data_IF_776654579288
#
_entry.id   IF_776654579288
#
_cell.length_a   1.000
_cell.length_b   1.000
_cell.length_c   1.000
_cell.angle_alpha   90.00
_cell.angle_beta   90.00
_cell.angle_gamma   90.00
#
_symmetry.space_group_name_H-M   'P 1'
#
loop_
_entity.id
_entity.type
_entity.pdbx_description
1 polymer ?
#
# COMPACT_ATOMS: atom_id res chain seq x y z
N UNK A 1 -19.46 -0.13 10.02
CA UNK A 1 -18.04 0.75 10.88
C UNK A 1 -18.21 -0.28 12.19
N UNK A 2 -19.23 -0.68 13.08
CA UNK A 2 -19.29 -1.36 14.37
C UNK A 2 -18.38 -2.71 13.81
N UNK A 3 -18.29 -3.61 12.86
CA UNK A 3 -17.29 -4.20 12.99
C UNK A 3 -15.91 -4.17 12.43
N UNK A 4 -15.61 -3.10 11.97
CA UNK A 4 -14.24 -2.91 11.87
C UNK A 4 -13.13 -3.12 12.70
N UNK A 5 -12.45 -3.59 12.62
CA UNK A 5 -11.32 -3.60 13.47
C UNK A 5 -10.02 -3.14 13.35
N UNK A 6 -9.74 -2.85 12.43
CA UNK A 6 -8.74 -2.02 12.18
C UNK A 6 -8.47 -1.29 11.18
N UNK A 7 -7.12 -0.22 10.59
CA UNK A 7 -7.07 0.46 9.33
C UNK A 7 -6.02 -0.13 8.97
N UNK A 8 -5.55 -0.53 8.09
CA UNK A 8 -4.48 -0.66 7.40
C UNK A 8 -3.71 0.68 6.74
N UNK A 9 -2.90 1.36 7.16
CA UNK A 9 -2.14 2.30 6.33
C UNK A 9 -0.60 1.98 5.77
N UNK A 10 -0.93 1.68 4.08
CA UNK A 10 0.45 2.13 3.64
C UNK A 10 1.36 2.86 3.61
N UNK A 11 1.17 4.31 3.65
CA UNK A 11 2.29 5.07 3.35
C UNK A 11 1.29 6.61 3.89
N UNK A 12 2.03 7.67 4.21
CA UNK A 12 1.46 8.66 4.75
C UNK A 12 1.10 10.07 3.43
N UNK A 13 1.10 9.60 2.42
CA UNK A 13 0.56 10.65 1.69
C UNK A 13 -0.59 11.09 1.78
N UNK A 14 -1.26 12.11 1.25
CA UNK A 14 -2.21 12.67 1.33
C UNK A 14 -3.32 12.15 0.97
N UNK A 15 -3.13 11.50 -0.01
CA UNK A 15 -4.66 10.48 -0.83
C UNK A 15 -5.29 9.60 -0.44
N UNK A 16 -3.90 9.32 0.30
CA UNK A 16 -4.33 7.89 0.80
C UNK A 16 -4.99 7.88 2.94
N UNK A 17 -4.35 9.30 3.62
CA UNK A 17 -4.98 9.49 4.84
C UNK A 17 -5.71 10.45 5.30
N UNK A 18 -5.98 11.37 4.07
CA UNK A 18 -6.88 12.64 4.39
C UNK A 18 -8.07 12.62 4.87
N UNK A 19 -8.50 11.50 4.82
CA UNK A 19 -9.79 10.92 5.97
C UNK A 19 -9.30 10.44 7.18
N UNK A 20 -8.35 9.89 7.36
CA UNK A 20 -7.76 9.57 8.61
C UNK A 20 -8.30 9.94 10.13
N UNK A 21 -7.96 11.11 9.89
CA UNK A 21 -8.49 12.12 11.17
C UNK A 21 -10.01 11.85 11.77
N UNK A 22 -10.38 11.79 10.67
CA UNK A 22 -12.44 12.58 10.53
C UNK A 22 -12.91 11.00 11.19
N UNK A 23 -12.30 9.78 10.44
CA UNK A 23 -12.85 8.24 11.00
C UNK A 23 -11.95 8.24 12.19
N UNK A 24 -10.96 8.51 12.32
CA UNK A 24 -9.96 7.99 14.12
C UNK A 24 -11.32 9.09 15.21
N UNK A 25 -11.47 10.36 15.02
CA UNK A 25 -12.38 11.14 15.93
C UNK A 25 -13.35 10.60 15.92
N UNK A 26 -14.10 9.92 14.85
CA UNK A 26 -15.30 9.61 15.31
C UNK A 26 -15.50 8.30 15.55
N UNK A 27 -14.60 7.45 15.57
CA UNK A 27 -15.11 6.33 15.44
C UNK A 27 -14.27 5.60 16.16
N UNK A 28 -12.94 5.88 16.94
CA UNK A 28 -11.93 5.21 17.63
C UNK A 28 -10.93 4.12 16.89
N UNK A 29 -10.73 3.96 15.80
CA UNK A 29 -10.67 2.47 15.26
C UNK A 29 -9.20 2.45 15.38
N UNK A 30 -8.55 1.26 15.70
CA UNK A 30 -7.15 1.06 15.29
C UNK A 30 -6.55 1.34 14.42
N UNK A 31 -5.60 2.12 14.26
CA UNK A 31 -4.57 2.48 13.06
C UNK A 31 -2.96 1.61 12.56
N UNK A 32 -2.91 0.72 11.98
CA UNK A 32 -1.91 -0.03 12.18
C UNK A 32 -0.97 0.52 10.94
N UNK A 33 0.42 1.23 11.00
CA UNK A 33 1.30 1.60 9.92
C UNK A 33 2.36 1.49 10.86
N UNK A 34 3.88 1.84 9.76
CA UNK A 34 5.13 1.55 10.45
C UNK A 34 5.64 2.65 11.27
N UNK A 35 6.26 2.47 12.20
CA UNK A 35 6.99 3.84 12.63
C UNK A 35 7.17 4.94 12.21
N UNK A 36 7.83 5.16 11.33
CA UNK A 36 8.16 6.39 10.81
C UNK A 36 6.99 6.40 9.45
N UNK A 37 5.97 6.13 9.25
CA UNK A 37 4.96 6.33 8.73
C UNK A 37 3.79 6.90 9.56
N UNK A 38 3.19 6.88 11.04
CA UNK A 38 3.10 7.19 12.26
C UNK A 38 3.71 8.44 12.30
N UNK A 39 4.62 8.71 12.22
CA UNK A 39 6.17 10.07 12.81
C UNK A 39 5.58 11.42 11.38
N UNK A 40 5.31 10.33 10.17
CA UNK A 40 5.15 11.63 9.27
C UNK A 40 3.62 12.13 9.46
N UNK A 41 2.78 10.83 9.64
CA UNK A 41 1.08 11.11 9.84
C UNK A 41 0.91 12.37 11.22
N UNK A 42 1.40 12.47 12.21
CA UNK A 42 1.27 13.03 13.27
C UNK A 42 1.99 14.63 13.43
N UNK A 43 3.35 14.32 12.31
CA UNK A 43 3.86 16.12 11.94
C UNK A 43 3.09 16.61 11.06
N UNK A 44 2.10 16.12 10.03
CA UNK A 44 1.04 16.70 8.83
C UNK A 44 -0.15 17.11 9.61
N UNK A 45 -0.26 18.92 9.41
CA UNK A 45 -1.40 19.39 9.51
C UNK A 45 -2.78 18.72 9.11
N UNK A 46 -2.44 17.94 7.87
CA UNK A 46 -3.59 17.92 7.11
C UNK A 46 -4.78 16.91 7.68
N UNK A 47 -4.34 16.32 8.34
CA UNK A 47 -5.59 15.17 9.00
C UNK A 47 -6.18 15.62 10.26
N UNK A 48 -5.84 16.75 10.65
CA UNK A 48 -5.55 17.27 12.09
C UNK A 48 -5.29 16.15 13.60
N UNK A 49 -6.01 16.87 14.09
CA UNK A 49 -5.36 16.43 15.85
C UNK A 49 -6.01 14.54 15.63
N UNK A 50 -5.01 13.56 15.94
CA UNK A 50 -5.42 12.32 16.03
C UNK A 50 -5.06 11.94 17.55
N UNK A 51 -5.82 11.28 18.16
CA UNK A 51 -5.08 10.53 19.65
C UNK A 51 -4.20 9.23 19.18
N UNK A 52 -3.05 9.56 19.84
CA UNK A 52 -1.76 8.57 19.03
C UNK A 52 -2.13 7.12 19.63
N UNK A 53 -2.75 7.12 21.00
CA UNK A 53 -2.89 5.77 21.13
C UNK A 53 -3.52 4.94 20.67
N UNK A 54 -4.36 5.15 19.36
CA UNK A 54 -4.87 5.02 18.25
C UNK A 54 -4.34 4.17 17.05
N UNK A 55 -2.59 4.19 17.09
CA UNK A 55 -1.93 4.10 16.20
C UNK A 55 -1.13 2.79 17.28
N UNK A 56 -1.04 1.80 16.14
CA UNK A 56 -0.37 0.45 16.72
C UNK A 56 0.61 0.18 15.81
N UNK A 57 1.85 0.27 16.22
CA UNK A 57 3.32 0.38 15.18
C UNK A 57 3.61 -1.01 14.92
N UNK A 58 3.43 -1.25 13.53
CA UNK A 58 4.16 -2.62 13.12
C UNK A 58 5.46 -2.31 12.54
N UNK A 59 5.92 -3.71 12.18
CA UNK A 59 7.34 -3.68 11.49
C UNK A 59 7.12 -4.15 10.31
N UNK A 60 7.85 -3.30 8.98
CA UNK A 60 7.92 -4.75 7.51
C UNK A 60 8.45 -5.67 7.50
N UNK A 61 7.67 -6.24 6.90
CA UNK A 61 8.50 -8.07 6.71
C UNK A 61 8.14 -8.44 7.86
N UNK A 62 7.03 -7.99 9.23
CA UNK A 62 7.16 -8.76 9.77
C UNK A 62 4.96 -9.25 10.33
N UNK A 63 4.74 -10.26 10.24
CA UNK A 63 3.14 -10.92 9.87
C UNK A 63 3.05 -10.71 11.82
N UNK A 64 1.32 -9.78 11.42
CA UNK A 64 1.07 -9.56 12.84
C UNK A 64 -0.64 -9.92 12.28
N UNK A 65 -1.25 -9.70 13.61
CA UNK A 65 -2.72 -10.45 13.66
C UNK A 65 -4.08 -9.57 13.72
N UNK A 66 -4.92 -9.65 13.36
CA UNK A 66 -6.49 -8.64 13.80
C UNK A 66 -7.42 -9.85 13.34
N UNK A 67 -7.83 -9.80 14.78
CA UNK A 67 -9.03 -11.21 15.05
C UNK A 67 -8.14 -12.34 14.42
N UNK A 68 -8.63 -12.76 13.08
CA UNK A 68 -8.38 -13.98 12.68
C UNK A 68 -7.92 -14.05 11.26
N UNK A 69 -7.46 -12.91 10.86
CA UNK A 69 -6.45 -12.28 9.75
C UNK A 69 -5.28 -12.46 10.13
N UNK A 70 -4.12 -12.91 9.43
CA UNK A 70 -2.93 -12.36 9.12
C UNK A 70 -2.37 -11.45 8.08
N UNK A 71 -1.97 -10.62 8.92
CA UNK A 71 -1.29 -9.48 8.21
C UNK A 71 0.11 -9.48 7.79
N UNK A 72 0.33 -9.84 6.40
CA UNK A 72 2.23 -9.26 6.24
C UNK A 72 2.01 -8.08 5.77
N UNK A 73 3.05 -7.10 6.26
CA UNK A 73 3.56 -5.62 5.65
C UNK A 73 4.55 -6.28 4.71
N UNK A 74 4.12 -6.17 3.33
CA UNK A 74 5.65 -5.80 2.75
C UNK A 74 6.02 -4.62 2.30
N UNK A 75 7.27 -4.33 2.48
CA UNK A 75 8.36 -3.27 1.87
C UNK A 75 7.99 -3.05 0.33
N UNK A 76 8.17 -1.35 0.07
CA UNK A 76 7.90 -1.23 -1.40
C UNK A 76 8.58 -0.18 -1.64
N UNK A 77 8.89 -0.37 -2.93
CA UNK A 77 9.74 0.92 -3.12
C UNK A 77 8.33 2.02 -3.89
N UNK A 78 8.72 3.42 -3.08
CA UNK A 78 7.81 4.22 -3.36
C UNK A 78 8.25 5.65 -2.71
N UNK A 79 8.23 7.02 -2.95
CA UNK A 79 8.70 7.96 -2.11
C UNK A 79 7.89 8.65 -1.19
N UNK A 80 7.76 7.53 0.49
CA UNK A 80 7.52 7.33 1.02
C UNK A 80 8.57 7.05 2.77
N UNK A 81 8.40 8.01 3.78
CA UNK A 81 8.79 7.32 4.88
C UNK A 81 9.41 5.81 4.64
N UNK A 82 8.02 5.39 5.46
CA UNK A 82 8.50 3.57 5.12
C UNK A 82 7.38 3.11 4.72
N UNK A 83 7.03 3.05 3.41
CA UNK A 83 5.91 2.80 2.68
C UNK A 83 6.16 1.30 2.39
N UNK A 84 4.26 0.28 3.10
CA UNK A 84 4.32 -0.92 2.99
C UNK A 84 3.01 -1.36 2.00
N UNK A 85 3.43 -2.64 1.08
CA UNK A 85 1.74 -3.10 1.01
C UNK A 85 1.37 -3.84 2.21
N UNK A 86 0.31 -4.82 1.41
CA UNK A 86 -0.21 -5.90 2.34
C UNK A 86 -0.57 -7.10 2.04
N UNK A 87 -0.11 -8.21 2.01
CA UNK A 87 -0.70 -9.24 2.14
C UNK A 87 -1.48 -9.78 3.17
N UNK A 88 -2.56 -10.30 3.09
CA UNK A 88 -4.01 -10.80 3.99
C UNK A 88 -3.77 -11.92 3.72
N UNK A 89 -3.98 -12.95 4.57
CA UNK A 89 -4.17 -14.20 5.00
C UNK A 89 -5.28 -14.94 5.93
N UNK A 90 -6.37 -16.02 5.44
CA UNK A 90 -7.19 -16.11 6.23
C UNK A 90 -7.43 -17.44 6.17
N UNK A 91 -7.43 -18.17 7.00
CA UNK A 91 -7.20 -20.02 6.34
C UNK A 91 -6.41 -19.95 5.24
N UNK A 92 -6.59 -20.70 3.98
CA UNK A 92 -6.14 -21.40 3.21
C UNK A 92 -6.32 -20.21 1.78
N UNK A 93 -7.16 -18.97 2.16
CA UNK A 93 -7.16 -17.31 1.27
C UNK A 93 -5.82 -16.43 1.67
N UNK A 94 -5.66 -15.58 0.14
CA UNK A 94 -4.64 -15.08 0.56
C UNK A 94 -4.95 -13.73 -0.30
N UNK A 95 -5.17 -12.46 -0.17
CA UNK A 95 -5.40 -11.32 -0.67
C UNK A 95 -4.42 -10.32 -0.52
N UNK A 96 -3.88 -9.62 -1.80
CA UNK A 96 -2.13 -8.88 -1.76
C UNK A 96 -3.26 -7.67 -2.03
N UNK A 97 -2.84 -6.31 -1.46
CA UNK A 97 -2.94 -5.09 -1.97
C UNK A 97 -1.36 -4.35 -2.53
N UNK A 98 -1.57 -4.00 -3.66
CA UNK A 98 0.07 -4.02 -4.25
C UNK A 98 0.05 -2.58 -4.78
N UNK A 99 -0.19 -1.71 -4.10
CA UNK A 99 -0.36 -0.30 -4.93
C UNK A 99 0.86 0.85 -4.46
N UNK A 100 0.74 1.57 -5.23
CA UNK A 100 2.05 2.94 -5.19
C UNK A 100 3.59 2.33 -5.01
N UNK A 101 3.44 1.15 -5.91
CA UNK A 101 4.69 0.59 -6.56
C UNK A 101 5.86 1.20 -7.67
N UNK A 102 7.24 1.75 -6.99
CA UNK A 102 7.69 2.38 -8.35
C UNK A 102 8.11 1.15 -8.76
N UNK A 103 8.77 0.22 -8.56
CA UNK A 103 9.73 -0.43 -9.11
C UNK A 103 9.32 -2.09 -7.92
N UNK A 104 9.40 -3.58 -8.79
CA UNK A 104 9.65 -4.51 -8.09
C UNK A 104 10.90 -5.55 -8.71
N UNK A 105 11.02 -6.49 -7.60
CA UNK A 105 12.54 -7.34 -7.58
C UNK A 105 11.82 -8.62 -7.25
N UNK A 106 12.72 -9.32 -7.21
CA UNK A 106 12.30 -11.21 -7.19
C UNK A 106 11.57 -11.04 -5.55
N UNK A 107 12.18 -10.18 -4.80
CA UNK A 107 11.55 -10.35 -3.69
C UNK A 107 9.75 -9.86 -3.95
N UNK A 108 9.14 -9.28 -4.23
CA UNK A 108 7.80 -8.95 -4.69
C UNK A 108 7.54 -9.98 -5.47
N UNK A 109 7.83 -10.23 -6.17
CA UNK A 109 7.44 -11.64 -7.14
C UNK A 109 7.15 -13.34 -5.97
N UNK A 110 8.01 -13.39 -5.01
CA UNK A 110 8.11 -14.05 -4.20
C UNK A 110 6.36 -13.65 -3.50
N UNK A 111 6.61 -12.65 -2.51
CA UNK A 111 5.44 -12.17 -1.61
C UNK A 111 4.16 -12.64 -2.28
N UNK A 112 4.44 -12.52 -4.01
CA UNK A 112 2.79 -12.18 -4.59
C UNK A 112 2.55 -13.91 -4.90
N UNK A 113 3.20 -14.73 -4.60
CA UNK A 113 3.42 -16.16 -5.03
C UNK A 113 2.13 -16.25 -4.31
N UNK A 114 0.96 -17.11 -4.77
CA UNK A 114 -0.14 -17.76 -4.60
C UNK A 114 -1.44 -16.96 -3.41
N UNK A 115 -1.49 -15.80 -4.22
CA UNK A 115 -2.60 -15.05 -3.99
C UNK A 115 -3.53 -15.77 -4.65
N UNK A 116 -5.20 -15.64 -3.45
CA UNK A 116 -6.19 -15.67 -4.79
C UNK A 116 -6.61 -14.88 -5.26
N UNK A 117 -6.22 -13.19 -4.84
CA UNK A 117 -6.75 -11.63 -5.06
C UNK A 117 -5.36 -11.24 -5.05
N UNK A 118 -5.72 -10.35 -6.14
CA UNK A 118 -4.47 -9.60 -6.26
C UNK A 118 -4.89 -7.91 -6.65
N UNK A 119 -4.88 -6.90 -6.34
CA UNK A 119 -5.25 -5.76 -6.21
C UNK A 119 -3.75 -4.71 -6.45
N UNK A 120 -3.40 -4.79 -7.77
CA UNK A 120 -2.47 -4.46 -8.65
C UNK A 120 -2.71 -2.91 -8.99
N UNK A 121 -1.43 -2.25 -8.73
CA UNK A 121 -1.11 -0.95 -9.70
C UNK A 121 -1.00 -1.20 -10.82
N UNK A 122 -1.68 -0.14 -11.72
CA UNK A 122 -1.44 -0.10 -13.33
C UNK A 122 -1.81 1.02 -13.08
N UNK A 123 -0.86 2.07 -13.40
CA UNK A 123 -1.09 3.57 -12.85
C UNK A 123 -1.35 4.55 -14.22
N UNK A 124 -0.16 4.57 -15.24
CA UNK A 124 -0.17 4.86 -16.03
C UNK A 124 0.60 4.39 -17.42
N UNK A 125 0.03 4.68 -18.70
CA UNK A 125 0.90 4.62 -19.97
C UNK A 125 2.01 5.41 -20.42
N UNK A 126 3.10 4.89 -20.55
CA UNK A 126 4.11 5.59 -20.62
C UNK A 126 4.63 6.83 -21.56
N UNK A 127 3.52 6.59 -22.81
CA UNK A 127 3.75 7.38 -24.06
C UNK A 127 2.68 8.56 -23.66
N UNK A 128 1.54 8.25 -23.12
CA UNK A 128 0.70 8.93 -22.78
C UNK A 128 0.81 10.11 -21.89
N UNK A 129 1.83 9.91 -20.57
CA UNK A 129 2.62 10.27 -19.78
C UNK A 129 3.27 11.62 -20.27
N UNK A 130 4.32 10.81 -20.88
CA UNK A 130 5.44 11.81 -22.01
C UNK A 130 4.94 12.66 -22.44
N UNK A 131 3.72 12.28 -23.58
CA UNK A 131 3.11 13.22 -23.79
C UNK A 131 2.02 14.30 -23.17
N UNK A 132 1.56 14.03 -22.48
CA UNK A 132 0.88 14.77 -21.46
C UNK A 132 1.51 16.05 -20.19
N UNK A 133 0.17 16.71 -20.14
CA UNK A 133 0.05 18.41 -20.25
C UNK A 133 0.93 17.98 -18.49
N UNK A 134 1.42 17.22 -17.84
CA UNK A 134 2.33 17.18 -16.51
C UNK A 134 3.26 18.10 -16.64
N UNK A 135 4.30 18.91 -15.68
CA UNK A 135 5.18 19.19 -15.07
C UNK A 135 6.34 18.52 -15.75
N UNK A 136 7.31 18.30 -15.72
CA UNK A 136 8.81 17.53 -17.01
C UNK A 136 9.16 17.41 -14.97
N UNK A 137 8.92 17.57 -13.74
CA UNK A 137 9.24 17.15 -12.76
C UNK A 137 8.51 16.02 -11.85
N UNK A 138 7.20 16.34 -12.41
CA UNK A 138 6.26 14.90 -11.83
C UNK A 138 6.04 13.84 -12.99
N UNK A 139 6.33 14.38 -14.29
CA UNK A 139 6.99 12.90 -15.16
C UNK A 139 7.78 11.99 -14.52
N UNK A 140 9.16 13.22 -14.39
CA UNK A 140 10.33 12.25 -13.70
C UNK A 140 9.66 11.23 -12.41
N UNK A 141 9.32 11.71 -11.40
CA UNK A 141 8.50 11.62 -10.32
C UNK A 141 7.94 10.34 -10.71
N UNK A 142 7.09 10.34 -11.53
CA UNK A 142 6.15 9.09 -11.69
C UNK A 142 6.66 7.68 -12.27
N UNK A 143 7.84 8.53 -13.33
CA UNK A 143 8.20 7.00 -13.97
C UNK A 143 9.64 7.15 -13.32
N UNK A 144 9.95 7.38 -12.26
CA UNK A 144 11.10 6.61 -11.53
C UNK A 144 10.68 5.43 -10.30
N UNK A 145 11.62 4.90 -10.08
CA UNK A 145 12.06 3.41 -9.30
C UNK A 145 11.42 3.87 -7.83
N UNK A 146 10.89 5.06 -7.46
CA UNK A 146 10.04 5.34 -6.62
C UNK A 146 8.79 5.90 -6.70
N UNK A 147 8.62 5.70 -7.58
CA UNK A 147 6.99 6.72 -8.58
C UNK A 147 5.98 5.18 -8.07
N UNK A 148 5.49 4.92 -9.60
CA UNK A 148 4.34 4.36 -9.73
C UNK A 148 4.49 3.59 -11.24
N UNK A 149 4.33 1.93 -10.86
CA UNK A 149 3.87 1.15 -11.96
C UNK A 149 2.99 1.85 -13.09
N UNK A 150 4.03 1.69 -14.23
CA UNK A 150 3.35 1.71 -15.59
C UNK A 150 2.40 0.62 -15.98
N UNK A 151 1.09 0.98 -17.11
CA UNK A 151 0.76 -0.48 -17.49
C UNK A 151 1.44 -1.58 -17.89
N UNK A 152 2.63 -1.44 -18.57
CA UNK A 152 3.62 -2.12 -19.12
C UNK A 152 4.53 -3.20 -17.97
N UNK A 153 4.48 -2.65 -17.19
CA UNK A 153 5.27 -2.92 -15.85
C UNK A 153 4.39 -3.77 -14.98
N UNK A 154 3.33 -3.34 -14.48
CA UNK A 154 2.24 -4.21 -14.37
C UNK A 154 2.10 -5.46 -14.56
N UNK A 155 1.76 -5.06 -16.01
CA UNK A 155 1.22 -6.37 -17.06
C UNK A 155 2.67 -7.66 -16.94
N UNK A 156 3.98 -7.10 -16.95
CA UNK A 156 5.05 -7.72 -16.78
C UNK A 156 5.15 -8.45 -15.40
N UNK A 157 4.38 -7.63 -14.15
CA UNK A 157 4.87 -8.49 -12.96
C UNK A 157 3.83 -9.63 -13.18
N UNK A 158 2.90 -9.19 -13.30
CA UNK A 158 1.34 -9.93 -13.46
C UNK A 158 1.99 -11.27 -14.09
N UNK A 159 2.59 -11.29 -15.37
CA UNK A 159 3.10 -12.38 -15.78
C UNK A 159 3.75 -13.15 -15.35
N UNK A 160 4.68 -12.98 -13.98
CA UNK A 160 5.62 -13.58 -13.59
C UNK A 160 5.02 -14.31 -12.25
N UNK A 161 3.33 -13.50 -11.64
CA UNK A 161 2.95 -14.49 -10.60
C UNK A 161 1.27 -14.99 -11.01
N UNK A 162 0.96 -14.62 -12.65
CA UNK A 162 -0.04 -15.97 -12.69
C UNK A 162 0.15 -17.01 -12.55
N UNK A 163 -1.18 -17.80 -11.93
CA UNK A 163 -1.47 -18.66 -11.25
C UNK A 163 -2.71 -19.96 -11.35
N UNK A 164 -2.77 -20.72 -11.52
CA UNK A 164 -4.63 -21.22 -11.60
C UNK A 164 -5.25 -20.99 -10.52
N UNK A 165 -4.29 -20.57 -9.32
CA UNK A 165 -5.35 -20.15 -7.68
C UNK A 165 -5.69 -18.46 -8.19
N UNK A 166 -5.24 -17.82 -9.30
CA UNK A 166 -5.41 -16.31 -8.90
C UNK A 166 -6.79 -16.13 -9.80
N UNK A 167 -7.31 -15.77 -8.50
CA UNK A 167 -8.87 -15.61 -9.24
C UNK A 167 -9.39 -14.42 -9.31
N UNK A 168 -8.90 -13.26 -9.05
CA UNK A 168 -9.53 -11.70 -9.22
C UNK A 168 -8.03 -11.04 -9.54
N UNK A 169 -8.13 -9.96 -10.15
CA UNK A 169 -6.94 -8.88 -10.36
C UNK A 169 -7.76 -7.58 -10.45
#
# INVERSE_FOLDING_TARGET
TADMQGILITHEHIDHIAGLGVIARRYGIPMYATGETVDAILHTKTVGKIDEALFQVIESEREFTIGDLTIEPVSISHDAADPVAYKIRQQEKNVAVMTDLGTYDDHIVEKLQNVDVLLLEANHDVRMLQAGAYPYPLKQRILGDKGHLSNERSGQLLGKVLHDHLKHI
#
